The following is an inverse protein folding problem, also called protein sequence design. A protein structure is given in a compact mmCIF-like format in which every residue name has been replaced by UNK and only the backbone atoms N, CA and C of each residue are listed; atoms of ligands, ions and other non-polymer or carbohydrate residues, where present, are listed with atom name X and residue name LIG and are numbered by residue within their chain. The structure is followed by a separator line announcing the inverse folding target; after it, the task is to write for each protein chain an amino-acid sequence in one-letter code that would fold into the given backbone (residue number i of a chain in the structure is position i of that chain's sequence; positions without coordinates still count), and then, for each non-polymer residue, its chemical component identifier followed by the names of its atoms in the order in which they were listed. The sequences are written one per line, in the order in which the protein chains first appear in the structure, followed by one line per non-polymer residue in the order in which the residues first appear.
data_IF_071047793725
#
_entry.id   IF_071047793725
#
_cell.length_a   1.000
_cell.length_b   1.000
_cell.length_c   1.000
_cell.angle_alpha   90.00
_cell.angle_beta   90.00
_cell.angle_gamma   90.00
#
_symmetry.space_group_name_H-M   'P 1'
#
loop_
_entity.id
_entity.type
_entity.pdbx_description
1 polymer ?
#
# COMPACT_ATOMS: atom_id res chain seq x y z
N UNK A 1 2.37 -24.27 -31.12
CA UNK A 1 1.98 -23.57 -30.02
C UNK A 1 2.60 -22.69 -28.59
N UNK A 2 3.66 -22.86 -28.57
CA UNK A 2 4.33 -22.17 -27.55
C UNK A 2 5.03 -20.91 -27.71
N UNK A 3 5.22 -20.55 -28.70
CA UNK A 3 5.23 -18.82 -28.69
C UNK A 3 4.73 -17.95 -27.92
N UNK A 4 3.37 -18.18 -27.83
CA UNK A 4 2.29 -17.60 -26.44
C UNK A 4 2.69 -17.51 -25.27
N UNK A 5 2.92 -18.73 -24.73
CA UNK A 5 3.21 -18.86 -23.41
C UNK A 5 4.37 -18.29 -23.03
N UNK A 6 5.45 -18.03 -23.32
CA UNK A 6 6.54 -16.92 -22.79
C UNK A 6 6.27 -15.67 -22.99
N UNK A 7 5.79 -15.29 -24.04
CA UNK A 7 4.99 -13.90 -24.00
C UNK A 7 4.53 -13.35 -22.80
N UNK A 8 3.62 -14.22 -22.28
CA UNK A 8 2.40 -14.31 -21.11
C UNK A 8 3.47 -14.40 -19.86
N UNK A 9 4.73 -14.89 -19.84
CA UNK A 9 5.19 -14.76 -18.34
C UNK A 9 6.33 -13.57 -18.60
N UNK A 10 6.65 -12.68 -19.47
CA UNK A 10 7.24 -11.74 -19.67
C UNK A 10 6.22 -10.45 -19.58
N UNK A 11 5.62 -10.47 -19.92
CA UNK A 11 3.99 -9.60 -19.74
C UNK A 11 3.75 -9.69 -18.05
N UNK A 12 3.33 -10.78 -17.45
CA UNK A 12 3.34 -10.65 -16.05
C UNK A 12 4.64 -9.78 -15.00
N UNK A 13 5.85 -10.22 -15.28
CA UNK A 13 7.03 -8.94 -14.93
C UNK A 13 6.71 -7.74 -14.96
N UNK A 14 6.22 -7.24 -15.83
CA UNK A 14 6.03 -5.80 -16.52
C UNK A 14 5.27 -5.18 -16.09
N UNK A 15 3.77 -5.84 -15.58
CA UNK A 15 2.98 -5.16 -15.00
C UNK A 15 2.82 -4.78 -13.63
N UNK A 16 3.80 -5.46 -12.95
CA UNK A 16 4.43 -5.50 -11.61
C UNK A 16 4.97 -3.62 -11.23
N UNK A 17 5.22 -3.33 -12.34
CA UNK A 17 5.84 -1.99 -12.11
C UNK A 17 5.23 -0.91 -11.65
N UNK A 18 3.63 -0.59 -11.25
CA UNK A 18 3.11 -0.35 -10.60
C UNK A 18 1.97 -0.88 -10.16
N UNK A 19 2.20 -1.64 -9.20
CA UNK A 19 1.38 -2.42 -8.08
C UNK A 19 0.88 -0.90 -7.33
N UNK A 20 -0.10 -0.68 -6.88
CA UNK A 20 -0.32 0.22 -6.41
C UNK A 20 -0.63 -1.07 -4.99
N UNK A 21 -0.92 0.23 -3.84
CA UNK A 21 -0.58 -0.18 -2.36
C UNK A 21 -1.39 -1.58 -2.15
N UNK A 22 -0.88 -2.89 -1.01
CA UNK A 22 -1.47 -3.75 -1.82
C UNK A 22 -1.27 -4.79 0.21
N UNK A 23 -1.71 -5.74 0.46
CA UNK A 23 -1.55 -6.62 1.49
C UNK A 23 -0.79 -6.56 2.33
N UNK A 24 -0.35 -6.00 3.76
CA UNK A 24 1.01 -5.80 4.73
C UNK A 24 1.79 -4.70 4.12
N UNK A 25 1.59 -3.96 2.76
CA UNK A 25 2.40 -2.64 2.34
C UNK A 25 2.80 -1.84 4.02
N UNK A 26 3.72 -1.39 4.06
CA UNK A 26 3.47 0.02 4.88
C UNK A 26 3.52 1.17 4.65
N UNK A 27 2.85 1.95 4.33
CA UNK A 27 2.40 3.24 4.08
C UNK A 27 2.68 4.18 4.81
N UNK A 28 2.51 5.76 3.86
CA UNK A 28 2.22 6.80 4.93
C UNK A 28 0.97 7.83 4.37
N UNK A 29 0.15 8.23 5.12
CA UNK A 29 -0.66 9.19 4.50
C UNK A 29 -0.09 10.61 4.19
N UNK A 30 -0.72 10.34 2.74
CA UNK A 30 -0.56 11.76 1.51
C UNK A 30 -1.21 13.22 2.36
N UNK A 31 -2.31 12.71 2.89
CA UNK A 31 -3.03 13.61 3.78
C UNK A 31 -3.56 13.85 5.20
N UNK A 32 -4.18 14.92 5.50
CA UNK A 32 -4.85 14.49 7.05
C UNK A 32 -6.61 13.55 7.18
N UNK A 33 -6.40 13.03 8.01
CA UNK A 33 -7.47 12.67 8.58
C UNK A 33 -7.84 12.92 9.74
N UNK A 34 -8.33 14.08 10.13
CA UNK A 34 -8.74 14.45 11.22
C UNK A 34 -10.00 13.84 12.11
N UNK A 35 -10.90 13.05 11.36
CA UNK A 35 -11.81 12.35 12.24
C UNK A 35 -10.99 11.30 12.48
N UNK A 36 -9.72 10.65 12.08
CA UNK A 36 -9.32 9.23 12.80
C UNK A 36 -8.15 9.86 14.01
N UNK A 37 -8.02 11.49 13.81
CA UNK A 37 -6.63 11.71 14.27
C UNK A 37 -5.70 11.54 14.03
N UNK A 38 -5.38 11.28 12.30
CA UNK A 38 -4.56 10.64 11.59
C UNK A 38 -4.00 12.28 11.00
N UNK A 39 -2.53 12.37 11.24
CA UNK A 39 -1.75 13.29 10.22
C UNK A 39 -1.51 13.17 9.08
N UNK A 40 -1.30 13.84 7.96
CA UNK A 40 -0.31 13.47 6.77
C UNK A 40 0.89 13.34 7.53
N UNK A 41 1.46 11.94 6.83
CA UNK A 41 3.05 11.67 6.61
C UNK A 41 2.97 10.51 8.26
N UNK A 42 1.57 9.87 9.22
CA UNK A 42 1.63 8.95 9.97
C UNK A 42 1.70 7.80 9.02
N UNK A 43 2.37 6.81 9.98
CA UNK A 43 2.67 5.45 8.67
C UNK A 43 1.58 4.21 9.58
N UNK A 44 1.11 3.12 8.87
CA UNK A 44 0.47 2.43 9.12
C UNK A 44 0.91 1.19 7.74
N UNK A 45 -0.03 0.19 8.27
CA UNK A 45 0.39 -0.72 7.17
C UNK A 45 -0.98 -1.09 6.41
N UNK A 46 -1.52 -1.74 5.64
CA UNK A 46 -2.32 -2.07 4.63
C UNK A 46 -2.77 -3.27 5.36
N UNK A 47 -4.18 -3.91 6.57
CA UNK A 47 -4.16 -4.68 6.87
C UNK A 47 -5.60 -5.56 5.92
N UNK A 48 -6.10 -4.46 5.13
CA UNK A 48 -7.08 -5.23 4.30
C UNK A 48 -7.47 -4.30 2.93
N UNK A 49 -8.04 -5.14 1.66
CA UNK A 49 -8.29 -4.55 0.71
C UNK A 49 -10.23 -4.05 0.65
N UNK A 50 -10.61 -3.25 0.84
CA UNK A 50 -12.18 -2.48 1.13
C UNK A 50 -12.52 -3.29 -0.20
N UNK A 51 -12.23 -2.08 -1.53
CA UNK A 51 -12.48 -2.18 -2.49
C UNK A 51 -11.24 -1.75 -4.23
N UNK A 52 -11.48 -1.42 -4.68
CA UNK A 52 -10.45 -0.94 -5.99
C UNK A 52 -9.88 0.08 -5.42
N UNK A 53 -10.56 1.05 -4.92
CA UNK A 53 -9.78 2.78 -4.52
C UNK A 53 -9.31 2.62 -3.17
N UNK A 54 -9.92 1.69 -2.38
CA UNK A 54 -9.56 1.94 -0.80
C UNK A 54 -9.52 0.82 -0.05
N UNK A 55 -8.31 1.01 0.84
CA UNK A 55 -7.54 0.51 1.72
C UNK A 55 -7.69 0.58 3.09
N UNK A 56 -8.01 -0.38 3.95
CA UNK A 56 -8.00 -0.44 5.82
C UNK A 56 -6.47 -0.40 5.57
N UNK A 57 -6.55 0.79 7.09
CA UNK A 57 -5.13 1.02 7.47
C UNK A 57 -4.94 0.77 8.63
N UNK A 58 -3.91 -0.23 9.38
CA UNK A 58 -4.06 -0.53 10.78
C UNK A 58 -2.67 0.92 11.25
N UNK A 59 -2.75 1.59 11.74
CA UNK A 59 -1.77 2.45 12.61
C UNK A 59 -1.20 2.54 14.35
N UNK A 60 -0.18 2.10 14.24
CA UNK A 60 0.23 1.40 15.53
C UNK A 60 1.61 2.23 15.96
N UNK A 61 1.37 2.47 17.39
CA UNK A 61 2.82 3.20 18.27
C UNK A 61 3.46 2.32 18.55
N UNK A 62 4.45 2.97 18.46
CA UNK A 62 6.35 1.97 18.46
C UNK A 62 6.62 0.64 19.73
N UNK A 63 5.04 0.56 20.61
CA UNK A 63 5.08 -0.88 21.00
C UNK A 63 4.64 -2.02 20.13
N UNK A 64 3.59 -1.49 18.70
CA UNK A 64 2.81 -2.34 18.35
C UNK A 64 1.45 -2.42 18.27
N UNK A 65 0.97 -1.81 19.08
CA UNK A 65 -0.50 -1.67 19.67
C UNK A 65 -0.76 -0.55 18.44
N UNK A 66 -2.13 -0.68 18.27
CA UNK A 66 -3.36 -0.28 16.67
C UNK A 66 -3.71 0.87 17.55
N UNK A 67 -3.83 1.95 17.56
CA UNK A 67 -4.57 3.10 18.03
C UNK A 67 -5.44 3.92 16.65
N UNK A 68 -5.08 3.82 15.39
CA UNK A 68 -5.79 3.71 15.00
C UNK A 68 -6.55 2.58 13.66
N UNK A 69 -7.13 2.53 13.01
CA UNK A 69 -7.95 1.86 12.17
C UNK A 69 -8.68 2.20 10.99
N UNK A 70 -8.54 2.63 9.73
CA UNK A 70 -9.57 3.60 9.35
C UNK A 70 -8.83 3.52 7.65
N UNK A 71 -10.39 3.39 6.80
CA UNK A 71 -9.97 3.42 5.69
C UNK A 71 -9.46 4.65 4.95
N UNK A 72 -8.57 4.36 3.71
CA UNK A 72 -7.92 5.32 3.27
C UNK A 72 -8.25 5.31 1.79
N UNK A 73 -8.18 5.90 1.00
CA UNK A 73 -7.92 6.20 -0.09
C UNK A 73 -6.44 5.99 -0.51
N UNK A 74 -6.39 5.05 -1.85
CA UNK A 74 -5.41 4.38 -2.35
C UNK A 74 -4.34 5.83 -2.92
N UNK A 75 -4.81 6.72 -3.18
CA UNK A 75 -4.57 7.98 -4.29
C UNK A 75 -3.82 8.43 -2.67
N UNK A 76 -4.32 8.67 -1.32
CA UNK A 76 -3.85 9.53 -0.32
C UNK A 76 -3.04 8.50 0.36
N UNK A 77 -2.22 7.21 -0.49
CA UNK A 77 -1.07 6.59 0.74
C UNK A 77 -0.14 6.44 -0.49
N UNK A 78 1.01 6.67 0.46
CA UNK A 78 2.57 6.26 -0.44
C UNK A 78 3.02 4.99 0.40
N UNK A 79 3.76 3.93 -0.73
CA UNK A 79 3.86 2.94 -0.19
C UNK A 79 6.00 3.10 0.45
N UNK A 80 6.34 2.73 1.28
CA UNK A 80 7.42 2.74 1.88
C UNK A 80 8.37 2.12 1.85
N UNK A 81 9.43 2.43 1.38
CA UNK A 81 10.58 1.40 0.73
C UNK A 81 11.75 1.92 1.85
N UNK A 82 12.24 0.74 2.44
CA UNK A 82 13.11 1.17 3.79
C UNK A 82 14.62 0.66 3.06
N UNK A 83 14.66 0.04 1.99
CA UNK A 83 15.77 -0.14 1.20
C UNK A 83 15.87 0.14 0.02
N UNK A 84 16.60 0.74 -0.88
CA UNK A 84 17.18 1.27 -1.80
C UNK A 84 16.43 -0.06 -2.98
N UNK A 85 15.40 0.19 -3.85
CA UNK A 85 15.24 -0.74 -5.03
C UNK A 85 16.29 -0.53 -6.46
N UNK A 86 17.00 -1.96 -6.51
CA UNK A 86 17.24 -1.75 -7.85
C UNK A 86 16.72 -0.87 -8.77
N UNK A 87 16.99 0.24 -9.79
CA UNK A 87 16.11 0.61 -10.43
C UNK A 87 15.81 0.05 -12.25
#
# INVERSE_FOLDING_TARGET
MIRHVLGAMMQAEKDAKNEGPSLLDVVALLTDLPGQRLARGQVGTIVEQLDDNTSLVEFSDDQGHAYAVAPCPRDDLLILHYVPEEA
#
